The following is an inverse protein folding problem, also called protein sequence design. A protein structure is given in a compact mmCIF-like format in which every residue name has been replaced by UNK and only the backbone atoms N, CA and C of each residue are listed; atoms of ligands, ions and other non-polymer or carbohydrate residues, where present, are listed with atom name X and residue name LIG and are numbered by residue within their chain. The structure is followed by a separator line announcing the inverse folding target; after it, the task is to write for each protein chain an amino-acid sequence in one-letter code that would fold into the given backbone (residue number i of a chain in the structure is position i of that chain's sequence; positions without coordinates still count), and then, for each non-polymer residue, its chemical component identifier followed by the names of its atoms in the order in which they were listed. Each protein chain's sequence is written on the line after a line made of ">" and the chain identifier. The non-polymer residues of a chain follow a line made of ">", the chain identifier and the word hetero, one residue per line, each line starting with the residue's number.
data_IF_599762587694
#
_entry.id   IF_599762587694
#
_cell.length_a   1.000
_cell.length_b   1.000
_cell.length_c   1.000
_cell.angle_alpha   90.00
_cell.angle_beta   90.00
_cell.angle_gamma   90.00
#
_symmetry.space_group_name_H-M   'P 1'
#
loop_
_entity.id
_entity.type
_entity.pdbx_description
1 polymer ?
#
# COMPACT_ATOMS: atom_id res chain seq x y z
N UNK A 1 -37.20 90.66 -31.06
CA UNK A 1 -36.72 89.53 -29.12
C UNK A 1 -36.42 87.90 -29.73
N UNK A 2 -35.45 87.76 -30.02
CA UNK A 2 -35.07 86.16 -30.25
C UNK A 2 -34.40 85.55 -29.07
N UNK A 3 -34.79 84.36 -28.36
CA UNK A 3 -33.95 84.47 -27.16
C UNK A 3 -32.90 83.33 -27.35
N UNK A 4 -31.84 84.13 -27.27
CA UNK A 4 -30.57 83.51 -27.19
C UNK A 4 -30.29 81.70 -26.43
N UNK A 5 -30.07 80.94 -27.60
CA UNK A 5 -30.06 79.57 -26.94
C UNK A 5 -28.69 79.31 -27.00
N UNK A 6 -27.87 79.07 -25.74
CA UNK A 6 -26.54 78.54 -25.33
C UNK A 6 -26.72 77.09 -25.78
N UNK A 7 -25.79 76.49 -26.52
CA UNK A 7 -25.41 74.79 -26.33
C UNK A 7 -24.44 75.08 -25.36
N UNK A 8 -24.56 73.82 -24.13
CA UNK A 8 -23.40 73.69 -23.72
C UNK A 8 -22.78 72.55 -24.07
N UNK A 9 -21.86 72.39 -24.67
CA UNK A 9 -21.36 70.69 -25.10
C UNK A 9 -20.61 70.16 -23.88
N UNK A 10 -21.63 69.20 -23.26
CA UNK A 10 -20.90 68.13 -22.01
C UNK A 10 -19.91 67.80 -22.39
N UNK A 11 -18.43 68.46 -22.14
CA UNK A 11 -16.94 67.46 -22.25
C UNK A 11 -17.02 65.84 -21.52
N UNK A 12 -16.77 64.68 -22.11
CA UNK A 12 -17.44 63.52 -22.19
C UNK A 12 -15.60 63.15 -21.34
N UNK A 13 -15.54 62.96 -20.28
CA UNK A 13 -14.16 62.72 -19.78
C UNK A 13 -13.53 61.21 -20.35
N UNK A 14 -13.15 61.28 -21.47
CA UNK A 14 -12.64 59.92 -21.75
C UNK A 14 -11.55 59.65 -21.31
N UNK A 15 -10.37 60.73 -20.33
CA UNK A 15 -9.25 60.35 -19.61
C UNK A 15 -9.80 59.37 -18.18
N UNK A 16 -10.99 59.94 -17.57
CA UNK A 16 -11.11 59.25 -16.68
C UNK A 16 -11.67 57.69 -16.77
N UNK A 17 -12.27 57.53 -17.95
CA UNK A 17 -12.68 56.05 -18.46
C UNK A 17 -11.31 55.00 -19.45
N UNK A 18 -10.63 56.01 -19.77
CA UNK A 18 -9.49 55.25 -19.94
C UNK A 18 -8.68 55.16 -18.84
N UNK A 19 -8.17 55.81 -17.50
CA UNK A 19 -7.72 55.60 -16.42
C UNK A 19 -8.69 54.27 -15.71
N UNK A 20 -10.03 54.24 -15.52
CA UNK A 20 -10.45 53.31 -15.17
C UNK A 20 -10.59 51.70 -16.24
N UNK A 21 -9.95 51.70 -17.48
CA UNK A 21 -9.93 50.60 -17.60
C UNK A 21 -8.21 50.16 -18.04
N UNK A 22 -7.29 50.72 -17.82
CA UNK A 22 -5.88 50.81 -17.55
C UNK A 22 -5.89 50.11 -15.76
N UNK A 23 -6.57 50.26 -15.06
CA UNK A 23 -6.87 49.63 -13.84
C UNK A 23 -7.14 48.22 -13.26
N UNK A 24 -8.86 48.07 -14.18
CA UNK A 24 -9.29 47.10 -14.12
C UNK A 24 -8.16 45.96 -15.30
N UNK A 25 -7.48 46.10 -16.37
CA UNK A 25 -6.72 45.59 -17.10
C UNK A 25 -5.27 44.82 -15.80
N UNK A 26 -4.60 46.02 -15.45
CA UNK A 26 -3.75 45.51 -14.47
C UNK A 26 -3.85 45.05 -13.16
N UNK A 27 -5.15 45.09 -12.50
CA UNK A 27 -5.91 44.23 -11.81
C UNK A 27 -6.21 42.70 -12.38
N UNK A 28 -6.94 42.74 -13.39
CA UNK A 28 -6.98 41.54 -14.21
C UNK A 28 -6.02 40.55 -14.26
N UNK A 29 -4.78 41.72 -14.83
CA UNK A 29 -3.70 40.43 -15.33
C UNK A 29 -2.51 40.55 -13.79
N UNK A 30 -2.57 40.91 -13.03
CA UNK A 30 -1.46 40.65 -11.21
C UNK A 30 -2.86 39.44 -11.09
N UNK A 31 -3.87 39.33 -10.86
CA UNK A 31 -4.50 37.80 -10.36
C UNK A 31 -4.76 36.91 -11.49
N UNK A 32 -3.91 36.61 -12.52
CA UNK A 32 -3.27 35.63 -13.52
C UNK A 32 -2.26 35.31 -13.66
N UNK A 33 -1.35 36.15 -12.56
CA UNK A 33 0.24 35.81 -12.37
C UNK A 33 0.38 34.94 -10.70
N UNK A 34 -0.79 34.73 -10.26
CA UNK A 34 -1.00 34.16 -8.62
C UNK A 34 -0.90 32.57 -8.88
N UNK A 35 -0.84 32.02 -9.82
CA UNK A 35 -1.62 30.81 -10.34
C UNK A 35 -0.14 29.88 -9.97
N UNK A 36 1.13 30.18 -9.84
CA UNK A 36 2.09 29.23 -9.19
C UNK A 36 2.00 28.72 -8.30
N UNK A 37 0.99 27.37 -7.90
CA UNK A 37 1.35 26.80 -6.67
C UNK A 37 2.16 25.69 -7.12
N UNK A 38 3.14 25.83 -6.13
CA UNK A 38 4.32 24.91 -6.42
C UNK A 38 3.78 23.65 -6.34
N UNK A 39 3.87 22.84 -6.72
CA UNK A 39 3.64 21.31 -6.72
C UNK A 39 4.51 20.84 -5.62
N UNK A 40 3.74 20.15 -4.49
CA UNK A 40 4.40 19.78 -2.75
C UNK A 40 5.60 19.05 -3.58
N UNK A 41 6.78 19.16 -3.13
CA UNK A 41 8.07 18.18 -3.15
C UNK A 41 7.34 16.72 -3.15
N UNK A 42 7.49 15.78 -3.86
CA UNK A 42 7.18 14.71 -3.80
C UNK A 42 8.78 13.63 -4.03
N UNK A 43 8.48 12.45 -3.04
CA UNK A 43 10.05 11.69 -3.15
C UNK A 43 9.22 10.11 -3.49
N UNK A 44 9.50 9.50 -4.43
CA UNK A 44 8.75 7.71 -4.36
C UNK A 44 10.00 7.09 -5.08
N UNK A 45 9.72 5.95 -3.97
CA UNK A 45 10.91 4.65 -4.27
C UNK A 45 10.11 3.56 -4.41
N UNK A 46 10.32 2.41 -5.13
CA UNK A 46 9.52 0.96 -5.04
C UNK A 46 11.08 0.09 -4.41
N UNK A 47 10.59 -0.84 -3.98
CA UNK A 47 11.51 -1.87 -3.70
C UNK A 47 10.39 -3.41 -3.43
N UNK A 48 10.71 -4.70 -3.30
CA UNK A 48 10.73 -5.98 -3.36
C UNK A 48 10.42 -6.36 -2.09
N UNK A 49 9.52 -6.45 -1.33
CA UNK A 49 9.58 -7.43 -0.01
C UNK A 49 8.44 -7.96 0.01
N UNK A 50 8.46 -9.07 0.85
CA UNK A 50 6.82 -10.00 1.28
C UNK A 50 6.66 -10.04 0.24
N UNK A 51 7.25 -11.24 -0.74
CA UNK A 51 7.26 -11.38 -2.46
C UNK A 51 5.84 -10.23 -2.89
N UNK A 52 6.39 -9.19 -2.89
CA UNK A 52 5.24 -7.99 -3.62
C UNK A 52 5.98 -7.05 -3.59
N UNK A 53 5.88 -5.75 -4.68
CA UNK A 53 6.04 -4.59 -5.11
C UNK A 53 5.95 -3.34 -4.15
N UNK A 54 6.37 -3.25 -3.06
CA UNK A 54 6.35 -1.95 -2.22
C UNK A 54 6.33 -0.66 -2.78
N UNK A 55 5.39 0.29 -2.98
CA UNK A 55 6.16 1.70 -3.79
C UNK A 55 5.79 2.87 -2.13
N UNK A 56 6.81 3.65 -2.00
CA UNK A 56 6.16 4.29 -0.52
C UNK A 56 6.72 6.01 -1.46
N UNK A 57 5.57 6.99 -1.28
CA UNK A 57 5.66 7.84 -1.37
C UNK A 57 5.72 9.23 -0.38
N UNK A 58 6.47 10.25 -0.55
CA UNK A 58 6.51 11.17 0.53
C UNK A 58 6.36 12.39 -0.06
N UNK A 59 5.49 13.35 0.61
CA UNK A 59 4.83 14.50 0.05
C UNK A 59 5.63 15.50 1.41
N UNK A 60 6.03 16.68 0.72
CA UNK A 60 6.43 17.44 1.42
C UNK A 60 7.79 17.72 1.56
N UNK A 61 8.78 16.33 1.12
CA UNK A 61 10.01 16.36 1.30
C UNK A 61 10.28 15.86 0.07
N UNK A 62 11.79 16.11 -0.09
CA UNK A 62 12.81 14.99 -1.09
C UNK A 62 13.66 14.35 -0.61
N UNK A 63 13.65 14.08 1.08
CA UNK A 63 14.65 13.54 1.60
C UNK A 63 14.46 12.12 1.67
N UNK A 64 14.92 11.95 1.00
CA UNK A 64 15.50 9.70 0.59
C UNK A 64 15.02 9.24 2.04
N UNK A 65 15.47 9.55 2.93
CA UNK A 65 15.88 9.26 4.25
C UNK A 65 15.02 8.21 4.80
N UNK A 66 14.09 8.66 4.96
CA UNK A 66 12.75 8.19 5.68
C UNK A 66 12.23 7.05 4.57
N UNK A 67 12.05 6.97 3.38
CA UNK A 67 11.93 5.97 2.89
C UNK A 67 12.69 4.61 2.91
N UNK A 68 14.11 5.09 2.64
CA UNK A 68 14.93 4.07 3.57
C UNK A 68 15.34 3.14 4.41
N UNK A 69 14.76 4.13 5.83
CA UNK A 69 14.49 3.42 7.15
C UNK A 69 12.96 2.80 7.29
N UNK A 70 12.01 2.93 6.12
CA UNK A 70 11.17 2.24 5.57
C UNK A 70 11.35 0.53 5.33
N UNK A 71 11.95 0.60 3.92
CA UNK A 71 12.58 -0.40 3.74
C UNK A 71 13.65 -1.31 4.62
N UNK A 72 14.71 -0.45 4.96
CA UNK A 72 15.00 -1.38 6.15
C UNK A 72 14.12 -1.98 7.32
N UNK A 73 13.39 -1.55 7.50
CA UNK A 73 12.51 -2.21 8.40
C UNK A 73 11.38 -3.08 7.70
N UNK A 74 10.61 -3.06 6.23
CA UNK A 74 10.77 -4.60 5.49
C UNK A 74 11.26 -5.37 5.46
N UNK A 75 12.11 -4.94 5.33
CA UNK A 75 13.05 -6.24 4.97
C UNK A 75 13.65 -6.99 6.52
N UNK A 76 13.92 -6.22 7.35
CA UNK A 76 13.88 -6.88 8.85
C UNK A 76 12.61 -7.52 9.62
N UNK A 77 11.31 -7.32 9.21
CA UNK A 77 10.16 -8.20 9.42
C UNK A 77 9.98 -8.98 8.25
N UNK A 78 10.57 -9.22 7.37
CA UNK A 78 10.71 -9.85 6.08
C UNK A 78 11.66 -11.30 6.46
N UNK A 79 12.98 -10.67 6.82
CA UNK A 79 14.19 -11.95 7.95
C UNK A 79 12.98 -12.23 8.56
N UNK A 80 11.95 -11.68 9.22
CA UNK A 80 12.05 -12.47 11.11
C UNK A 80 10.48 -13.45 10.29
N UNK A 81 9.95 -12.72 9.61
CA UNK A 81 8.34 -13.24 9.23
C UNK A 81 7.86 -14.10 8.20
N UNK A 82 9.11 -14.42 7.38
CA UNK A 82 9.14 -15.28 5.96
C UNK A 82 8.64 -16.40 6.52
N UNK A 83 8.07 -17.09 5.69
CA UNK A 83 7.88 -18.81 5.68
C UNK A 83 8.33 -19.22 4.69
N UNK A 84 9.55 -19.14 3.96
CA UNK A 84 10.40 -19.24 3.08
C UNK A 84 11.78 -19.17 3.21
N UNK A 85 12.26 -17.88 3.78
CA UNK A 85 13.39 -17.43 4.34
C UNK A 85 14.31 -18.54 5.59
N UNK A 86 14.57 -19.55 5.01
CA UNK A 86 15.81 -20.13 6.23
C UNK A 86 16.11 -19.73 7.31
N UNK A 87 15.73 -19.49 8.59
CA UNK A 87 16.52 -19.20 9.89
C UNK A 87 15.65 -18.07 10.22
N UNK A 88 14.47 -17.34 9.37
CA UNK A 88 13.72 -16.98 9.66
C UNK A 88 12.99 -17.47 11.07
N UNK A 89 12.01 -17.02 11.80
CA UNK A 89 11.26 -17.06 13.13
C UNK A 89 10.00 -17.78 12.63
N UNK A 90 9.40 -17.54 11.75
CA UNK A 90 8.46 -19.00 11.33
C UNK A 90 8.54 -19.83 10.70
N UNK A 91 10.28 -20.01 9.99
CA UNK A 91 10.77 -21.05 9.21
C UNK A 91 10.98 -21.85 10.12
N UNK A 92 11.34 -21.24 11.49
CA UNK A 92 12.23 -22.00 12.82
C UNK A 92 10.60 -23.26 13.50
N UNK A 93 9.84 -22.06 13.48
CA UNK A 93 8.46 -22.52 14.39
C UNK A 93 7.87 -23.66 13.37
N UNK A 94 7.76 -23.51 11.84
CA UNK A 94 7.53 -24.44 10.95
C UNK A 94 8.66 -25.68 11.35
N UNK A 95 9.58 -25.84 11.13
CA UNK A 95 10.60 -26.96 10.93
C UNK A 95 10.21 -27.30 12.69
N UNK A 96 10.02 -27.14 13.42
CA UNK A 96 10.36 -27.44 15.04
C UNK A 96 9.88 -29.08 15.37
N UNK A 97 8.60 -29.42 14.60
CA UNK A 97 8.23 -30.85 14.20
C UNK A 97 7.34 -31.02 15.86
N UNK A 98 6.83 -29.70 16.28
CA UNK A 98 5.93 -29.57 17.27
C UNK A 98 6.93 -29.42 18.64
N UNK A 99 8.34 -28.69 18.71
CA UNK A 99 8.50 -28.33 19.71
C UNK A 99 8.63 -27.35 20.24
N UNK A 100 9.27 -26.45 21.12
CA UNK A 100 9.04 -25.03 21.54
C UNK A 100 10.10 -24.11 20.78
N UNK A 101 10.07 -23.00 19.97
CA UNK A 101 10.46 -22.13 19.53
C UNK A 101 10.94 -20.91 20.35
N UNK A 102 11.78 -20.44 20.52
CA UNK A 102 12.11 -19.18 21.05
C UNK A 102 11.67 -18.05 20.03
N UNK A 103 11.02 -17.25 19.98
CA UNK A 103 10.73 -16.21 19.13
C UNK A 103 10.71 -14.73 19.56
N UNK A 104 10.55 -13.67 19.16
CA UNK A 104 10.90 -12.74 19.27
C UNK A 104 9.69 -12.04 19.94
N UNK A 105 9.55 -11.05 20.45
CA UNK A 105 7.98 -10.39 20.80
C UNK A 105 6.94 -10.22 19.79
N UNK A 106 7.95 -9.20 18.68
CA UNK A 106 6.56 -8.76 16.75
C UNK A 106 6.37 -10.53 16.70
N UNK A 107 7.42 -11.43 16.52
CA UNK A 107 6.60 -12.53 16.05
C UNK A 107 5.71 -13.01 17.20
N UNK A 108 5.71 -13.27 18.67
CA UNK A 108 5.10 -13.69 19.36
C UNK A 108 3.65 -12.97 19.03
N UNK A 109 3.58 -11.77 19.04
CA UNK A 109 2.39 -10.75 19.48
C UNK A 109 1.69 -10.97 17.75
N UNK A 110 2.87 -11.04 16.58
CA UNK A 110 1.61 -11.65 15.18
C UNK A 110 1.07 -13.11 15.54
N UNK A 111 1.68 -13.62 16.06
CA UNK A 111 0.88 -15.10 16.34
C UNK A 111 -0.10 -15.31 17.23
N UNK A 112 -0.03 -14.16 17.78
CA UNK A 112 -1.46 -14.16 19.12
C UNK A 112 -2.40 -13.53 18.29
N UNK A 113 -2.24 -12.44 17.25
CA UNK A 113 -3.39 -11.66 16.41
C UNK A 113 -3.60 -12.66 15.57
N UNK A 114 -3.25 -13.55 14.71
CA UNK A 114 -3.73 -14.69 14.09
C UNK A 114 -4.45 -15.38 14.88
N UNK A 115 -4.36 -16.16 16.33
CA UNK A 115 -4.99 -16.82 16.90
C UNK A 115 -6.38 -15.89 17.19
N UNK A 116 -6.52 -14.74 17.76
CA UNK A 116 -7.17 -13.88 17.80
C UNK A 116 -8.25 -14.07 16.32
N UNK A 117 -8.12 -13.61 14.94
CA UNK A 117 -8.51 -13.51 14.10
C UNK A 117 -9.03 -15.17 13.76
N UNK A 118 -8.71 -16.15 14.18
CA UNK A 118 -9.04 -17.49 14.18
C UNK A 118 -10.16 -17.80 14.97
N UNK A 119 -10.07 -16.85 16.05
CA UNK A 119 -11.64 -16.95 17.22
C UNK A 119 -12.37 -16.19 16.31
N UNK A 120 -12.17 -15.12 16.27
CA UNK A 120 -13.44 -13.97 15.52
C UNK A 120 -13.92 -14.65 14.54
N UNK A 121 -13.05 -15.10 13.37
CA UNK A 121 -13.87 -16.05 12.28
C UNK A 121 -14.37 -16.80 12.34
N UNK A 122 -14.40 -17.81 13.80
CA UNK A 122 -15.60 -18.79 13.41
C UNK A 122 -14.36 -19.72 13.09
N UNK A 123 -12.76 -20.01 13.14
CA UNK A 123 -12.02 -20.70 12.40
C UNK A 123 -12.01 -20.47 10.96
N UNK A 124 -12.65 -19.42 10.24
CA UNK A 124 -13.00 -18.93 8.77
C UNK A 124 -11.31 -18.72 8.33
N UNK A 125 -10.93 -18.25 9.06
CA UNK A 125 -9.12 -17.64 9.34
C UNK A 125 -8.43 -18.97 10.14
N UNK A 126 -7.54 -18.95 9.77
CA UNK A 126 -6.60 -20.38 10.20
C UNK A 126 -4.87 -19.73 9.89
N UNK A 127 -4.14 -19.81 10.91
CA UNK A 127 -2.65 -19.29 10.87
C UNK A 127 -1.96 -20.41 10.56
N UNK A 128 -2.26 -22.24 10.34
CA UNK A 128 -1.50 -22.98 10.60
C UNK A 128 -2.19 -23.61 8.98
N UNK A 129 -2.47 -22.68 8.59
CA UNK A 129 -2.76 -23.30 7.22
C UNK A 129 -2.04 -23.10 6.03
N UNK A 130 -0.35 -24.08 6.51
CA UNK A 130 0.85 -23.96 5.89
C UNK A 130 0.62 -25.38 5.34
N UNK A 131 0.48 -25.85 5.78
CA UNK A 131 0.18 -27.63 4.93
C UNK A 131 -0.52 -27.66 3.74
N UNK A 132 -1.82 -26.69 3.85
CA UNK A 132 -2.81 -26.57 2.87
C UNK A 132 -2.00 -25.49 1.30
N UNK A 133 -1.50 -24.69 1.98
CA UNK A 133 -1.06 -23.77 1.15
C UNK A 133 -0.03 -23.95 0.10
N UNK A 134 0.61 -25.17 0.80
CA UNK A 134 2.03 -26.04 0.33
C UNK A 134 1.85 -26.91 -0.51
N UNK A 135 0.73 -27.38 -0.12
CA UNK A 135 -0.04 -28.72 -1.07
C UNK A 135 -0.53 -27.98 -2.19
N UNK A 136 -1.27 -26.76 -2.48
CA UNK A 136 -1.42 -26.02 -3.62
C UNK A 136 -0.80 -25.65 -4.32
N UNK A 137 0.39 -25.22 -3.20
CA UNK A 137 1.78 -24.64 -4.52
C UNK A 137 1.25 -23.62 -5.64
N UNK A 138 0.57 -22.68 -5.07
CA UNK A 138 -0.01 -21.71 -6.10
C UNK A 138 1.05 -21.16 -7.13
N UNK A 139 2.23 -20.26 -6.42
CA UNK A 139 3.04 -19.63 -7.05
C UNK A 139 3.73 -20.82 -8.13
N UNK A 140 4.66 -22.14 -7.69
CA UNK A 140 5.19 -22.62 -9.21
C UNK A 140 3.86 -22.95 -10.02
N UNK A 141 2.43 -23.37 -9.76
CA UNK A 141 1.34 -23.04 -10.53
C UNK A 141 1.30 -22.14 -11.68
N UNK A 142 1.47 -20.59 -11.08
CA UNK A 142 1.19 -19.68 -11.86
C UNK A 142 2.65 -19.45 -12.56
N UNK A 143 3.62 -19.43 -11.81
CA UNK A 143 5.24 -19.29 -12.98
C UNK A 143 5.27 -20.39 -14.20
N UNK A 144 4.77 -21.95 -13.93
CA UNK A 144 4.97 -22.93 -15.08
C UNK A 144 3.46 -22.70 -15.93
N UNK A 145 2.31 -22.17 -15.87
CA UNK A 145 1.46 -21.79 -16.75
C UNK A 145 1.66 -20.54 -17.39
N UNK A 146 1.97 -21.06 -18.74
CA UNK A 146 1.99 -20.29 -19.98
C UNK A 146 1.00 -19.80 -20.61
N UNK A 147 1.14 -18.39 -20.67
CA UNK A 147 0.11 -17.45 -20.35
C UNK A 147 -0.69 -17.32 -21.49
N UNK A 148 -0.84 -18.02 -22.52
CA UNK A 148 -1.57 -17.93 -23.58
C UNK A 148 -2.99 -19.30 -23.66
N UNK A 149 -2.67 -20.01 -22.36
CA UNK A 149 -3.88 -20.59 -22.40
C UNK A 149 -4.26 -20.46 -20.85
N UNK A 150 -6.17 -20.16 -20.60
CA UNK A 150 -6.47 -19.94 -19.46
C UNK A 150 -7.03 -20.98 -18.18
N UNK A 151 -6.11 -22.25 -18.94
CA UNK A 151 -6.84 -23.85 -18.50
C UNK A 151 -5.47 -24.24 -17.29
N UNK A 152 -5.56 -24.59 -16.39
CA UNK A 152 -4.60 -24.86 -15.20
C UNK A 152 -5.03 -26.67 -15.54
N UNK A 153 -4.19 -27.22 -15.83
CA UNK A 153 -3.71 -28.66 -16.09
C UNK A 153 -4.66 -29.70 -15.13
N UNK A 154 -5.55 -30.20 -14.86
CA UNK A 154 -5.79 -30.89 -13.78
C UNK A 154 -4.94 -31.34 -13.13
N UNK A 155 -3.81 -32.09 -13.82
CA UNK A 155 -2.88 -33.17 -13.18
C UNK A 155 -1.81 -32.53 -11.85
N UNK A 156 -1.96 -31.22 -12.18
CA UNK A 156 -1.45 -30.33 -11.11
C UNK A 156 -2.06 -29.66 -9.90
N UNK A 157 -3.49 -30.05 -9.45
CA UNK A 157 -4.43 -29.89 -8.50
C UNK A 157 -4.39 -31.16 -7.68
N UNK A 158 -3.66 -31.04 -6.11
CA UNK A 158 -4.07 -31.73 -5.26
C UNK A 158 -4.77 -32.51 -5.42
N UNK A 159 -4.77 -34.33 -4.78
CA UNK A 159 -5.48 -34.98 -4.90
C UNK A 159 -6.81 -34.61 -3.87
N UNK A 160 -8.11 -35.16 -3.81
CA UNK A 160 -9.03 -34.67 -2.83
C UNK A 160 -8.60 -36.13 -1.29
N UNK A 161 -7.73 -36.78 -1.31
CA UNK A 161 -6.87 -37.56 -0.19
C UNK A 161 -5.78 -36.69 0.24
N UNK A 162 -5.00 -36.01 -0.45
CA UNK A 162 -4.28 -35.17 0.44
C UNK A 162 -4.53 -33.82 0.69
N UNK A 163 -5.61 -33.27 -0.08
CA UNK A 163 -6.38 -32.45 0.61
C UNK A 163 -7.08 -32.47 2.21
N UNK A 164 -7.28 -33.87 1.88
CA UNK A 164 -8.19 -34.29 3.47
C UNK A 164 -6.88 -34.25 4.67
N UNK A 165 -5.78 -34.95 3.95
CA UNK A 165 -4.17 -35.14 5.19
C UNK A 165 -4.06 -33.83 5.63
N UNK A 166 -4.09 -32.85 4.53
CA UNK A 166 -3.16 -31.57 4.96
C UNK A 166 -4.49 -30.40 5.55
N UNK A 167 -5.66 -30.73 5.40
CA UNK A 167 -6.77 -30.43 6.45
C UNK A 167 -6.33 -30.69 8.01
N UNK A 168 -6.25 -32.09 8.27
CA UNK A 168 -6.16 -32.80 9.14
C UNK A 168 -5.40 -31.94 10.30
N UNK A 169 -4.10 -31.26 9.42
CA UNK A 169 -3.49 -30.47 10.37
C UNK A 169 -3.60 -28.99 10.54
N UNK A 170 -4.48 -28.43 10.49
CA UNK A 170 -5.35 -27.05 9.96
C UNK A 170 -6.14 -26.78 11.37
N UNK A 171 -5.39 -25.97 12.42
CA UNK A 171 -6.28 -26.14 13.83
C UNK A 171 -5.32 -25.06 14.31
N UNK A 172 -5.88 -23.87 14.19
CA UNK A 172 -5.05 -22.62 15.36
C UNK A 172 -4.86 -22.74 16.60
N UNK A 173 -5.84 -23.29 17.24
CA UNK A 173 -6.17 -23.91 18.62
C UNK A 173 -5.06 -25.17 19.12
N UNK A 174 -4.62 -25.48 18.32
CA UNK A 174 -3.16 -26.44 18.38
C UNK A 174 -1.77 -25.40 19.01
N UNK A 175 -1.71 -24.23 18.50
CA UNK A 175 -0.80 -23.57 18.98
C UNK A 175 -0.65 -23.18 19.88
N UNK A 176 0.51 -23.40 20.87
CA UNK A 176 0.63 -23.12 21.93
C UNK A 176 1.77 -21.94 22.49
N UNK A 177 1.15 -21.25 23.52
CA UNK A 177 2.49 -20.06 23.60
C UNK A 177 2.92 -20.45 24.96
N UNK A 178 3.68 -20.14 25.28
CA UNK A 178 4.25 -20.48 26.75
C UNK A 178 5.22 -19.39 26.98
N UNK A 179 4.75 -18.29 28.00
CA UNK A 179 5.53 -17.68 28.51
C UNK A 179 6.93 -17.84 29.42
N UNK A 180 7.47 -16.76 29.69
CA UNK A 180 8.93 -17.02 30.27
C UNK A 180 8.08 -16.78 31.87
#
# INVERSE_FOLDING_TARGET
>A
MEPLRFKIKKHRNNFTNRMIGIFLLTTLLCGLLSGCSSEPKKVSKEGFYFDTIITITLYGTDDEKYINDCFSLAKEYENKFSNTIAGSEISQINDADGKYVTVSDDTLELIQDGINYGKESDGKFDIAIGALSDLWNISEIAENSDSSDNEVDASVLPSNNDIKKALAHIDYRSIEIKGN
#
